data_IF_034038152336
#
_entry.id   IF_034038152336
#
_cell.length_a   1.000
_cell.length_b   1.000
_cell.length_c   1.000
_cell.angle_alpha   90.00
_cell.angle_beta   90.00
_cell.angle_gamma   90.00
#
_symmetry.space_group_name_H-M   'P 1'
#
loop_
_entity.id
_entity.type
_entity.pdbx_description
1 polymer ?
#
# COMPACT_ATOMS: atom_id res chain seq x y z
N UNK A 1 23.64 -24.34 14.59
CA UNK A 1 24.26 -25.59 13.80
C UNK A 1 23.72 -24.79 12.72
N UNK A 2 25.40 -24.92 11.99
CA UNK A 2 25.85 -24.16 10.86
C UNK A 2 24.75 -23.40 9.70
N UNK A 3 24.69 -23.10 9.08
CA UNK A 3 23.90 -21.95 7.85
C UNK A 3 25.24 -21.83 6.94
N UNK A 4 25.26 -23.03 5.94
CA UNK A 4 26.36 -23.14 4.74
C UNK A 4 25.45 -21.82 4.35
N UNK A 5 26.92 -20.33 3.56
CA UNK A 5 27.02 -19.86 2.32
C UNK A 5 26.72 -20.64 0.95
N UNK A 6 26.41 -20.35 0.10
CA UNK A 6 26.19 -20.59 -1.33
C UNK A 6 26.76 -19.31 -2.28
N UNK A 7 27.80 -19.49 -2.88
CA UNK A 7 27.52 -17.97 -3.82
C UNK A 7 26.85 -17.74 -5.28
N UNK A 8 26.81 -16.72 -5.38
CA UNK A 8 26.45 -17.03 -7.16
C UNK A 8 27.81 -16.64 -8.23
N UNK A 9 27.62 -16.63 -9.71
CA UNK A 9 28.81 -17.00 -10.38
C UNK A 9 28.72 -15.29 -11.11
N UNK A 10 30.24 -15.18 -11.58
CA UNK A 10 30.18 -14.27 -13.22
C UNK A 10 31.47 -14.61 -13.73
N UNK A 11 30.80 -14.93 -14.69
CA UNK A 11 31.94 -14.68 -15.72
C UNK A 11 33.31 -14.63 -16.04
N UNK A 12 34.54 -14.93 -16.60
CA UNK A 12 35.49 -14.90 -16.85
C UNK A 12 36.10 -13.52 -18.33
N UNK A 13 37.25 -13.41 -17.86
CA UNK A 13 37.72 -13.35 -18.94
C UNK A 13 39.50 -13.23 -18.32
N UNK A 14 40.25 -13.89 -18.71
CA UNK A 14 41.57 -13.67 -19.09
C UNK A 14 43.15 -13.13 -18.39
N UNK A 15 43.50 -13.63 -17.96
CA UNK A 15 45.07 -14.21 -17.74
C UNK A 15 45.82 -12.69 -18.00
N UNK A 16 46.67 -12.99 -16.94
CA UNK A 16 47.95 -12.37 -17.03
C UNK A 16 48.65 -11.81 -15.96
N UNK A 17 50.11 -13.07 -15.31
CA UNK A 17 50.74 -12.99 -14.51
C UNK A 17 51.28 -12.26 -13.43
N UNK A 18 50.92 -12.54 -12.42
CA UNK A 18 52.16 -12.68 -11.30
C UNK A 18 53.10 -12.11 -11.02
N UNK A 19 53.36 -11.11 -10.05
CA UNK A 19 54.80 -11.78 -9.52
C UNK A 19 54.79 -10.57 -7.80
N UNK A 20 55.27 -11.35 -6.75
CA UNK A 20 55.38 -11.09 -5.69
C UNK A 20 56.75 -10.43 -5.28
N UNK A 21 56.98 -9.54 -4.23
CA UNK A 21 58.12 -9.71 -3.22
C UNK A 21 58.15 -8.20 -2.70
N UNK A 22 58.64 -8.70 -1.27
CA UNK A 22 58.86 -7.52 -0.15
C UNK A 22 59.86 -6.40 -0.46
N UNK A 23 59.82 -5.59 0.52
CA UNK A 23 60.80 -4.71 1.19
C UNK A 23 62.16 -5.00 0.68
N UNK A 24 62.82 -3.92 0.44
CA UNK A 24 63.80 -3.38 1.39
C UNK A 24 64.80 -1.64 0.63
N UNK A 25 65.01 -1.13 2.01
CA UNK A 25 66.21 -0.41 1.32
C UNK A 25 66.02 1.46 1.05
N UNK A 26 66.45 1.94 2.19
CA UNK A 26 66.91 3.53 1.94
C UNK A 26 67.74 4.38 1.36
N UNK A 27 67.84 5.76 1.30
CA UNK A 27 69.20 6.09 0.72
C UNK A 27 69.19 6.16 -1.01
N UNK A 28 69.40 7.06 -1.75
CA UNK A 28 70.00 8.42 -1.47
C UNK A 28 69.09 9.67 -2.74
N UNK A 29 69.18 10.71 -2.05
CA UNK A 29 69.11 11.69 -3.60
C UNK A 29 68.40 12.25 -4.19
N UNK A 30 67.99 13.68 -4.20
CA UNK A 30 67.10 14.23 -5.03
C UNK A 30 65.34 14.23 -4.48
N UNK A 31 65.55 15.79 -3.65
CA UNK A 31 64.19 17.02 -3.25
C UNK A 31 64.50 17.15 -5.37
N UNK A 32 62.88 17.17 -5.78
CA UNK A 32 61.95 17.23 -6.41
C UNK A 32 60.72 16.80 -7.10
N UNK A 33 59.55 17.10 -7.11
CA UNK A 33 58.25 16.77 -7.38
C UNK A 33 57.64 15.54 -6.73
N UNK A 34 57.01 15.88 -5.54
CA UNK A 34 55.82 14.75 -5.25
C UNK A 34 54.79 15.23 -4.20
N UNK A 35 54.09 16.80 -4.88
CA UNK A 35 52.96 17.54 -4.24
C UNK A 35 51.83 17.65 -4.31
N UNK A 36 51.87 16.61 -5.46
CA UNK A 36 50.03 16.65 -6.15
C UNK A 36 49.85 15.27 -6.21
N UNK A 37 50.16 14.13 -5.41
CA UNK A 37 49.19 12.84 -5.06
C UNK A 37 48.88 12.70 -3.59
N UNK A 38 49.35 13.72 -2.76
CA UNK A 38 48.54 13.48 -1.34
C UNK A 38 47.54 14.49 -1.42
N UNK A 39 47.01 15.16 -2.39
CA UNK A 39 45.88 15.62 -2.32
C UNK A 39 44.32 15.33 -2.62
N UNK A 40 44.33 13.94 -3.08
CA UNK A 40 43.27 13.37 -3.37
C UNK A 40 42.68 12.09 -3.17
N UNK A 41 43.76 11.77 -1.67
CA UNK A 41 42.91 10.73 -0.73
C UNK A 41 42.68 11.48 0.37
N UNK A 42 42.37 12.91 0.64
CA UNK A 42 41.65 13.27 1.85
C UNK A 42 40.61 13.69 1.77
N UNK A 43 39.98 13.68 0.40
CA UNK A 43 38.78 14.24 -0.15
C UNK A 43 37.14 12.72 0.34
N UNK A 44 38.50 11.92 -0.42
CA UNK A 44 37.42 10.66 -0.39
C UNK A 44 37.03 10.19 1.85
N UNK A 45 37.96 10.58 2.19
CA UNK A 45 37.46 10.03 3.78
C UNK A 45 37.02 10.99 4.19
N UNK A 46 37.22 12.69 3.82
CA UNK A 46 36.36 13.97 4.12
C UNK A 46 34.88 13.56 3.99
N UNK A 47 34.65 12.94 2.86
CA UNK A 47 33.28 12.68 2.73
C UNK A 47 32.34 11.25 3.51
N UNK A 48 33.26 10.47 3.59
CA UNK A 48 32.45 9.30 4.81
C UNK A 48 32.68 10.10 6.10
N UNK A 49 33.64 10.73 6.61
CA UNK A 49 33.19 11.73 7.89
C UNK A 49 32.66 12.27 7.83
N UNK A 50 32.17 12.69 6.62
CA UNK A 50 30.89 13.98 7.25
C UNK A 50 29.34 13.17 7.11
N UNK A 51 29.90 11.95 6.48
CA UNK A 51 28.18 10.64 6.66
C UNK A 51 27.80 10.44 8.39
N UNK A 52 28.98 9.67 8.74
CA UNK A 52 29.32 9.75 9.75
C UNK A 52 28.89 10.29 11.13
N UNK A 53 29.34 11.83 10.71
CA UNK A 53 29.04 13.07 11.84
C UNK A 53 27.51 13.34 11.15
N UNK A 54 26.75 13.26 10.52
CA UNK A 54 25.38 13.77 10.15
C UNK A 54 24.70 12.70 10.67
N UNK A 55 24.99 11.45 10.90
CA UNK A 55 24.01 10.10 11.60
C UNK A 55 24.08 10.84 13.47
N UNK A 56 25.91 11.48 14.09
CA UNK A 56 25.68 11.26 15.56
C UNK A 56 25.36 12.51 15.93
N UNK A 57 25.17 13.33 14.90
CA UNK A 57 24.16 14.70 15.55
C UNK A 57 22.50 14.54 15.90
N UNK A 58 21.92 13.51 14.91
CA UNK A 58 20.70 13.56 14.67
C UNK A 58 20.26 12.80 15.99
N UNK A 59 21.00 12.00 16.74
CA UNK A 59 20.16 12.05 18.27
C UNK A 59 20.26 13.57 19.29
N UNK A 60 20.59 14.25 18.77
CA UNK A 60 20.82 15.61 19.86
C UNK A 60 19.86 16.78 18.72
N UNK A 61 19.19 16.25 17.37
CA UNK A 61 19.03 17.39 16.53
C UNK A 61 17.32 17.73 18.00
N UNK A 62 16.64 18.51 17.95
CA UNK A 62 15.80 19.09 18.97
C UNK A 62 14.38 18.14 18.37
N UNK A 63 14.48 17.52 17.53
CA UNK A 63 12.91 16.94 17.16
C UNK A 63 13.16 15.53 17.55
N UNK A 64 14.03 14.98 18.15
CA UNK A 64 14.21 13.70 18.68
C UNK A 64 14.79 13.58 19.98
N UNK A 65 14.92 14.87 20.50
CA UNK A 65 15.35 15.34 22.66
C UNK A 65 13.66 15.57 22.86
N UNK A 66 13.19 14.71 24.14
CA UNK A 66 12.05 15.50 24.96
C UNK A 66 12.03 16.77 25.07
N UNK A 67 11.07 17.65 25.09
CA UNK A 67 11.00 19.28 24.64
C UNK A 67 11.52 19.46 26.56
N UNK A 68 12.01 20.23 27.17
CA UNK A 68 11.92 20.88 28.23
C UNK A 68 11.16 22.02 28.35
N UNK A 69 10.58 22.56 29.54
CA UNK A 69 9.64 23.19 30.12
C UNK A 69 10.66 24.65 29.84
N UNK A 70 10.22 25.52 28.91
CA UNK A 70 10.83 26.65 29.36
C UNK A 70 10.69 28.20 29.98
N UNK A 71 11.57 28.56 30.46
CA UNK A 71 10.70 29.84 31.38
C UNK A 71 10.23 31.02 30.13
N UNK A 72 8.96 31.23 30.24
CA UNK A 72 8.50 32.12 30.08
C UNK A 72 8.75 33.53 30.66
N UNK A 73 8.68 34.52 30.22
CA UNK A 73 9.39 35.59 30.46
C UNK A 73 7.91 36.37 31.10
N UNK A 74 8.15 36.73 32.64
CA UNK A 74 7.28 37.29 33.74
C UNK A 74 6.78 38.71 33.17
N UNK A 75 5.72 38.34 32.44
CA UNK A 75 4.91 39.02 32.26
C UNK A 75 3.56 38.52 32.44
N UNK A 76 2.74 38.43 33.45
CA UNK A 76 1.75 37.89 33.70
C UNK A 76 0.10 39.05 32.73
N UNK A 77 0.47 39.92 32.43
CA UNK A 77 -0.81 40.63 31.70
C UNK A 77 -0.86 40.34 30.50
N UNK A 78 0.40 39.52 29.38
CA UNK A 78 0.28 38.50 28.19
C UNK A 78 0.10 37.08 27.98
N UNK A 79 -0.34 37.27 26.99
CA UNK A 79 -0.05 35.44 26.49
C UNK A 79 1.01 35.10 26.55
N UNK A 80 1.17 33.56 26.78
CA UNK A 80 2.77 33.31 27.15
C UNK A 80 3.17 33.14 25.81
N UNK A 81 2.87 33.12 24.94
CA UNK A 81 3.26 33.12 23.72
C UNK A 81 3.93 34.42 22.70
N UNK A 82 3.41 35.11 23.22
CA UNK A 82 3.36 36.65 22.89
C UNK A 82 4.26 37.27 23.49
N UNK A 83 4.68 37.02 24.65
CA UNK A 83 5.71 37.07 26.36
C UNK A 83 7.14 36.52 25.33
N UNK A 84 7.22 35.28 24.84
CA UNK A 84 7.84 34.74 24.15
C UNK A 84 8.76 35.57 22.70
N UNK A 85 7.73 35.57 21.63
CA UNK A 85 7.80 36.34 20.45
C UNK A 85 8.33 37.48 20.68
N UNK A 86 7.90 38.11 21.99
CA UNK A 86 8.36 39.64 22.04
C UNK A 86 9.75 39.73 22.59
N UNK A 87 10.15 38.78 23.65
CA UNK A 87 11.62 38.41 23.68
C UNK A 87 12.53 38.18 22.52
N UNK A 88 11.72 37.27 21.58
CA UNK A 88 12.57 37.12 20.63
C UNK A 88 12.48 38.38 19.58
N UNK A 89 11.83 38.65 18.91
CA UNK A 89 11.96 40.07 18.09
C UNK A 89 12.57 41.02 19.18
N UNK A 90 12.49 41.76 20.06
CA UNK A 90 13.80 42.39 20.91
C UNK A 90 14.79 41.83 20.69
N UNK A 91 15.24 40.54 20.99
CA UNK A 91 16.66 39.73 20.84
C UNK A 91 17.02 39.99 19.36
N UNK A 92 16.42 39.95 18.32
CA UNK A 92 16.58 39.98 17.02
C UNK A 92 16.78 41.55 16.40
N UNK A 93 16.23 42.10 16.78
CA UNK A 93 15.99 43.50 16.63
C UNK A 93 15.13 44.08 15.46
N UNK A 94 13.82 43.02 15.60
CA UNK A 94 12.56 42.96 14.51
C UNK A 94 11.53 44.13 15.08
N UNK A 95 10.80 44.47 14.62
CA UNK A 95 9.69 45.69 15.04
C UNK A 95 8.69 44.64 14.56
N UNK A 96 7.71 44.07 15.15
CA UNK A 96 6.41 43.47 14.75
C UNK A 96 5.73 44.63 13.71
N UNK A 97 4.79 44.05 12.98
CA UNK A 97 3.62 44.27 12.53
C UNK A 97 2.85 44.73 13.85
N UNK A 98 1.67 46.06 13.30
CA UNK A 98 0.89 46.49 14.50
C UNK A 98 -0.23 45.47 14.38
N UNK A 99 -1.41 45.68 15.02
CA UNK A 99 -2.83 44.82 14.77
C UNK A 99 -3.51 45.16 13.81
N UNK A 100 -4.29 44.33 12.98
CA UNK A 100 -4.64 44.58 12.11
C UNK A 100 -5.98 45.09 12.07
N UNK A 101 -6.11 46.47 11.19
CA UNK A 101 -8.24 47.06 11.57
C UNK A 101 -8.97 45.90 11.65
N UNK A 102 -9.90 46.48 12.52
CA UNK A 102 -11.12 45.30 12.78
C UNK A 102 -11.84 44.63 11.73
N UNK A 103 -12.07 45.58 10.72
CA UNK A 103 -12.58 44.43 9.97
C UNK A 103 -11.73 43.72 9.05
N UNK A 104 -10.69 44.00 8.92
CA UNK A 104 -9.87 43.39 7.91
C UNK A 104 -9.47 41.53 9.12
N UNK A 105 -9.50 42.02 10.39
CA UNK A 105 -9.43 40.80 11.00
C UNK A 105 -10.54 40.48 11.17
N UNK A 106 -11.36 40.31 11.47
CA UNK A 106 -12.57 39.74 10.96
C UNK A 106 -12.98 38.76 9.65
N UNK A 107 -12.58 39.41 8.72
CA UNK A 107 -12.84 39.00 7.75
C UNK A 107 -11.94 37.63 7.53
N UNK A 108 -10.30 37.81 7.61
CA UNK A 108 -8.94 36.66 7.84
C UNK A 108 -10.06 35.84 9.19
N UNK A 109 -10.34 36.46 9.64
CA UNK A 109 -10.58 35.20 10.78
C UNK A 109 -11.93 34.14 10.29
N UNK A 110 -12.75 34.49 9.87
CA UNK A 110 -14.20 34.19 9.02
C UNK A 110 -13.64 32.96 7.85
N UNK A 111 -12.35 33.59 6.94
CA UNK A 111 -12.24 32.69 5.85
C UNK A 111 -11.12 31.95 6.15
N UNK A 112 -10.31 31.99 7.40
CA UNK A 112 -9.57 30.92 7.77
C UNK A 112 -10.17 29.85 8.45
N UNK A 113 -11.23 30.14 9.11
CA UNK A 113 -11.64 29.38 10.20
C UNK A 113 -12.59 28.24 9.45
N UNK A 114 -13.45 29.41 8.61
CA UNK A 114 -14.92 28.74 7.95
C UNK A 114 -14.81 28.61 6.33
N UNK A 115 -13.65 29.28 5.43
CA UNK A 115 -13.79 29.72 4.18
C UNK A 115 -14.48 30.18 3.88
N UNK A 116 -15.41 30.82 4.30
CA UNK A 116 -16.63 32.18 4.36
C UNK A 116 -16.00 33.18 4.94
N UNK A 117 -16.60 34.26 3.85
CA UNK A 117 -16.43 35.75 4.28
C UNK A 117 -17.14 36.02 5.81
N UNK A 118 -17.19 36.74 6.80
CA UNK A 118 -18.25 37.16 7.75
C UNK A 118 -19.08 37.68 7.35
N UNK A 119 -20.28 37.84 8.01
CA UNK A 119 -21.32 38.35 8.27
C UNK A 119 -21.61 39.83 8.02
N UNK A 120 -22.52 40.61 7.90
CA UNK A 120 -22.90 42.28 7.81
C UNK A 120 -22.41 42.28 9.21
N UNK A 121 -23.43 41.40 10.18
CA UNK A 121 -23.42 41.85 11.23
C UNK A 121 -22.12 41.74 12.76
N UNK A 122 -21.23 40.34 11.87
CA UNK A 122 -19.98 39.89 12.90
C UNK A 122 -18.52 41.16 12.21
N UNK A 123 -19.28 42.21 11.53
CA UNK A 123 -18.25 43.07 10.70
C UNK A 123 -18.66 44.53 11.59
N UNK A 124 -19.91 44.20 11.86
CA UNK A 124 -20.56 45.80 12.60
C UNK A 124 -20.64 45.65 14.07
N UNK A 125 -20.81 44.44 15.04
CA UNK A 125 -19.95 44.18 16.04
C UNK A 125 -18.60 44.78 16.11
N UNK A 126 -17.75 44.14 15.49
CA UNK A 126 -16.25 44.32 15.57
C UNK A 126 -16.02 46.02 15.58
N UNK A 127 -16.55 46.81 14.31
CA UNK A 127 -15.89 47.54 14.55
C UNK A 127 -16.89 48.83 15.51
N UNK A 128 -17.98 48.35 15.97
CA UNK A 128 -18.77 49.09 16.82
C UNK A 128 -17.72 49.08 18.20
N UNK A 129 -16.99 47.91 18.54
CA UNK A 129 -16.20 47.61 19.91
C UNK A 129 -15.28 46.23 19.80
N UNK A 130 -14.48 47.12 19.72
CA UNK A 130 -12.73 46.11 19.40
C UNK A 130 -12.47 46.28 20.50
N UNK A 131 -13.28 45.56 21.47
CA UNK A 131 -12.67 44.89 22.69
C UNK A 131 -12.46 43.08 23.15
N UNK A 132 -12.04 42.70 23.59
CA UNK A 132 -11.20 41.28 23.74
C UNK A 132 -12.64 40.15 24.22
N UNK A 133 -13.87 40.75 24.84
CA UNK A 133 -14.72 39.94 24.89
C UNK A 133 -15.44 40.01 23.45
N UNK A 134 -15.84 40.90 22.24
CA UNK A 134 -16.46 40.92 20.98
C UNK A 134 -15.20 40.29 20.09
N UNK A 135 -13.93 40.59 20.49
CA UNK A 135 -13.03 39.36 19.51
C UNK A 135 -13.25 37.95 20.03
N UNK A 136 -13.37 37.62 21.30
CA UNK A 136 -13.68 35.97 22.19
C UNK A 136 -15.31 35.67 21.28
N UNK A 137 -15.84 36.12 21.15
CA UNK A 137 -17.63 36.08 21.13
C UNK A 137 -17.53 35.91 19.64
N UNK A 138 -16.71 36.03 18.46
CA UNK A 138 -16.73 36.02 17.13
C UNK A 138 -15.51 34.72 16.79
N UNK A 139 -14.93 34.71 17.59
CA UNK A 139 -13.82 33.24 17.73
C UNK A 139 -15.20 32.36 17.37
N UNK A 140 -15.25 32.36 19.19
CA UNK A 140 -16.35 30.91 19.17
C UNK A 140 -17.55 30.78 18.24
N UNK A 141 -18.30 32.62 17.79
CA UNK A 141 -19.03 31.59 16.86
C UNK A 141 -18.68 30.91 15.39
N UNK A 142 -17.78 31.36 14.99
CA UNK A 142 -17.06 30.86 13.90
C UNK A 142 -16.38 29.26 14.27
N UNK A 143 -15.89 29.32 15.22
CA UNK A 143 -16.09 27.79 15.76
C UNK A 143 -16.70 26.60 15.80
N UNK A 144 -18.10 27.05 16.28
CA UNK A 144 -19.50 26.70 16.66
C UNK A 144 -20.23 26.27 15.35
N UNK A 145 -19.41 27.33 13.66
CA UNK A 145 -20.04 26.93 12.85
C UNK A 145 -19.72 25.43 11.86
N UNK A 146 -21.04 24.79 11.27
CA UNK A 146 -20.41 23.64 11.28
C UNK A 146 -19.69 23.65 9.45
N UNK A 147 -19.62 24.63 9.08
CA UNK A 147 -18.64 24.79 7.96
C UNK A 147 -17.10 25.50 8.66
N UNK A 148 -16.58 25.34 9.81
CA UNK A 148 -15.77 25.06 10.69
C UNK A 148 -15.41 23.69 10.41
N UNK A 149 -15.89 22.35 10.64
CA UNK A 149 -15.79 21.41 10.08
C UNK A 149 -15.29 20.73 9.05
N UNK A 150 -16.17 21.30 8.00
CA UNK A 150 -16.16 21.05 6.31
C UNK A 150 -14.82 21.94 6.09
N UNK A 151 -14.38 23.40 6.50
CA UNK A 151 -13.16 23.74 6.10
C UNK A 151 -11.75 22.94 6.90
N UNK A 152 -11.92 22.46 8.04
CA UNK A 152 -10.46 22.02 8.96
C UNK A 152 -10.38 20.40 8.31
N UNK A 153 -11.65 19.52 8.07
CA UNK A 153 -11.54 18.25 7.25
C UNK A 153 -10.83 18.66 5.49
N UNK A 154 -11.12 19.27 5.10
CA UNK A 154 -10.31 19.45 3.16
C UNK A 154 -9.28 19.56 4.06
N UNK A 155 -8.48 20.01 4.53
CA UNK A 155 -7.15 20.56 5.05
C UNK A 155 -6.38 18.83 5.47
N UNK A 156 -7.33 17.96 6.34
CA UNK A 156 -7.23 16.96 6.90
C UNK A 156 -6.85 16.16 5.86
N UNK A 157 -8.20 15.91 4.84
CA UNK A 157 -7.98 15.15 3.82
C UNK A 157 -7.25 14.86 2.51
N UNK A 158 -6.02 16.10 2.51
CA UNK A 158 -5.24 16.27 1.70
C UNK A 158 -4.15 15.09 2.63
N UNK A 159 -3.79 15.39 3.46
CA UNK A 159 -2.99 14.87 4.99
C UNK A 159 -3.03 13.37 4.48
N UNK A 160 -4.60 12.84 4.60
CA UNK A 160 -5.04 11.26 4.60
C UNK A 160 -5.21 10.73 3.28
N UNK A 161 -4.87 11.95 2.16
CA UNK A 161 -4.42 11.40 0.78
C UNK A 161 -6.08 11.55 0.24
N UNK A 162 -7.15 11.87 0.49
CA UNK A 162 -8.42 11.08 0.41
C UNK A 162 -8.51 11.82 -1.20
N UNK A 163 -9.58 10.14 -2.22
CA UNK A 163 -9.94 11.27 -3.03
C UNK A 163 -10.60 10.00 -3.15
N UNK A 164 -12.08 10.48 -3.87
CA UNK A 164 -13.36 9.89 -4.48
C UNK A 164 -12.74 8.29 -5.50
N UNK A 165 -10.99 8.04 -5.70
CA UNK A 165 -10.46 7.21 -6.74
C UNK A 165 -9.10 6.71 -6.06
N UNK A 166 -9.21 5.51 -6.73
CA UNK A 166 -7.65 4.57 -6.42
C UNK A 166 -6.96 5.19 -7.05
N UNK A 167 -6.61 6.14 -7.57
CA UNK A 167 -5.39 6.66 -8.89
C UNK A 167 -5.15 6.04 -10.09
N UNK A 168 -4.65 5.89 -10.54
CA UNK A 168 -4.07 5.09 -11.87
C UNK A 168 -4.68 4.03 -12.42
N UNK A 169 -5.51 3.19 -11.79
CA UNK A 169 -6.16 1.68 -12.30
C UNK A 169 -6.75 2.13 -13.34
N UNK A 170 -6.21 1.91 -14.51
CA UNK A 170 -6.74 1.97 -16.02
C UNK A 170 -7.74 0.57 -16.35
N UNK A 171 -7.27 -0.32 -15.54
CA UNK A 171 -8.02 -1.90 -16.21
C UNK A 171 -8.62 -2.07 -14.94
N UNK A 172 -10.01 -1.61 -14.10
CA UNK A 172 -11.02 -1.82 -13.28
C UNK A 172 -11.22 -0.41 -12.46
N UNK A 173 -12.64 -0.59 -12.48
CA UNK A 173 -13.24 0.73 -11.19
C UNK A 173 -12.31 1.15 -10.52
N UNK A 174 -12.16 2.44 -10.31
CA UNK A 174 -11.32 2.58 -9.85
C UNK A 174 -11.40 3.75 -8.68
N UNK A 175 -13.26 4.05 -8.39
CA UNK A 175 -13.81 4.62 -7.32
C UNK A 175 -13.86 4.10 -5.92
N UNK A 176 -14.09 4.91 -4.91
CA UNK A 176 -13.89 4.36 -3.51
C UNK A 176 -15.48 4.72 -3.73
N UNK A 177 -16.91 3.71 -3.24
CA UNK A 177 -18.07 3.92 -3.61
C UNK A 177 -18.42 4.65 -1.51
N UNK A 178 -17.49 4.44 -0.57
CA UNK A 178 -17.78 4.86 0.32
C UNK A 178 -16.67 5.48 1.00
N UNK A 179 -16.08 6.00 0.23
CA UNK A 179 -14.76 7.38 0.76
C UNK A 179 -15.77 8.90 1.32
N UNK A 180 -16.66 8.77 1.29
CA UNK A 180 -17.44 10.26 1.78
C UNK A 180 -17.56 9.43 3.11
N UNK A 181 -17.94 8.30 3.99
CA UNK A 181 -18.27 7.92 5.09
C UNK A 181 -17.06 8.97 5.92
N UNK A 182 -15.77 8.57 5.34
CA UNK A 182 -14.25 8.98 6.26
C UNK A 182 -14.01 10.73 6.46
N UNK A 183 -15.03 11.39 5.21
CA UNK A 183 -14.93 12.62 5.08
C UNK A 183 -15.89 13.13 6.03
N UNK A 184 -16.93 12.71 5.76
CA UNK A 184 -17.79 12.89 6.90
C UNK A 184 -17.81 12.39 8.23
N UNK A 185 -16.89 11.63 8.37
CA UNK A 185 -16.55 11.02 9.86
C UNK A 185 -15.40 12.48 10.53
N UNK A 186 -14.76 13.17 9.04
CA UNK A 186 -13.78 14.07 9.59
C UNK A 186 -14.82 15.38 10.16
N UNK A 187 -15.36 16.12 9.00
CA UNK A 187 -16.19 16.98 9.57
C UNK A 187 -16.81 16.77 11.03
N UNK A 188 -17.60 15.69 11.02
CA UNK A 188 -18.29 15.60 12.62
C UNK A 188 -16.81 15.50 13.50
N UNK A 189 -15.98 15.37 13.32
CA UNK A 189 -14.90 14.95 14.52
C UNK A 189 -14.31 16.47 14.65
N UNK A 190 -14.17 17.25 13.79
CA UNK A 190 -14.32 18.71 13.74
C UNK A 190 -15.14 19.54 14.79
N UNK A 191 -16.08 19.44 14.18
CA UNK A 191 -16.83 20.16 14.98
C UNK A 191 -17.83 19.95 16.21
N UNK A 192 -17.35 18.56 16.47
CA UNK A 192 -17.62 18.24 17.69
C UNK A 192 -16.15 18.15 18.80
N UNK A 193 -15.42 18.73 18.39
CA UNK A 193 -13.98 19.19 19.16
C UNK A 193 -13.47 17.23 19.66
N UNK A 194 -13.37 16.62 18.98
CA UNK A 194 -12.92 15.06 19.23
C UNK A 194 -11.30 15.43 19.73
N UNK A 195 -11.36 15.14 20.83
CA UNK A 195 -9.77 15.27 21.36
C UNK A 195 -8.67 14.91 20.40
N UNK A 196 -7.63 15.40 20.05
CA UNK A 196 -6.70 15.04 19.07
C UNK A 196 -6.18 13.37 19.05
N UNK A 197 -5.89 12.85 20.51
CA UNK A 197 -5.63 12.06 20.84
C UNK A 197 -6.22 10.58 20.63
N UNK A 198 -7.42 10.75 20.92
CA UNK A 198 -8.78 10.14 20.13
C UNK A 198 -8.66 9.69 19.06
N UNK A 199 -8.77 11.25 18.23
CA UNK A 199 -8.46 11.56 16.40
C UNK A 199 -7.83 10.39 16.10
N UNK A 200 -6.37 10.57 16.72
CA UNK A 200 -5.44 9.96 16.21
C UNK A 200 -5.58 8.14 16.25
N UNK A 201 -5.83 7.97 17.23
CA UNK A 201 -6.40 6.26 18.19
C UNK A 201 -7.47 5.46 16.66
N UNK A 202 -8.53 6.59 16.81
CA UNK A 202 -9.34 5.67 15.91
C UNK A 202 -9.24 6.07 14.62
N UNK A 203 -8.16 6.48 14.12
CA UNK A 203 -7.84 6.55 12.39
C UNK A 203 -6.66 5.51 12.37
N UNK A 204 -6.26 5.20 13.68
CA UNK A 204 -5.19 3.79 13.51
C UNK A 204 -5.92 2.35 13.68
N UNK A 205 -6.75 2.41 14.63
CA UNK A 205 -7.45 1.22 15.05
C UNK A 205 -8.74 1.43 15.60
N UNK A 206 -9.59 1.97 15.19
CA UNK A 206 -10.76 1.92 15.50
C UNK A 206 -11.83 0.63 15.97
N UNK A 207 -11.51 -0.32 14.79
CA UNK A 207 -11.86 -1.88 14.88
C UNK A 207 -11.43 -2.58 16.11
N UNK A 208 -10.72 -1.78 16.47
CA UNK A 208 -10.39 -2.93 18.09
C UNK A 208 -10.77 -1.77 19.59
N UNK A 209 -10.98 -0.12 18.68
CA UNK A 209 -11.58 0.59 20.27
C UNK A 209 -13.01 0.80 20.16
N UNK A 210 -13.61 0.08 18.89
CA UNK A 210 -15.17 0.34 19.21
C UNK A 210 -16.16 -0.52 19.41
N UNK A 211 -16.83 -1.07 20.55
CA UNK A 211 -18.11 -1.60 21.20
C UNK A 211 -19.20 -2.42 20.24
N UNK A 212 -18.98 -1.76 18.91
CA UNK A 212 -20.23 -2.94 17.89
C UNK A 212 -19.48 -2.71 16.24
N UNK A 213 -20.05 -3.48 15.70
CA UNK A 213 -19.82 -3.81 14.42
C UNK A 213 -20.31 -2.79 13.76
N UNK A 214 -21.30 -1.87 13.98
CA UNK A 214 -21.64 -1.02 12.81
C UNK A 214 -21.61 0.83 13.43
N UNK A 215 -20.33 0.47 14.70
CA UNK A 215 -20.26 1.99 15.45
C UNK A 215 -19.45 3.15 14.29
N UNK A 216 -19.86 4.56 14.29
CA UNK A 216 -19.55 5.14 13.26
C UNK A 216 -17.96 5.33 13.47
N UNK A 217 -17.19 5.40 14.23
CA UNK A 217 -16.35 5.57 13.80
C UNK A 217 -15.14 4.36 13.36
N UNK A 218 -15.85 3.47 13.05
CA UNK A 218 -15.11 2.37 11.78
C UNK A 218 -14.68 3.40 10.48
N UNK A 219 -15.30 4.42 10.38
CA UNK A 219 -15.14 5.56 9.44
C UNK A 219 -14.14 5.93 9.34
N UNK A 220 -13.29 5.87 10.70
CA UNK A 220 -11.84 6.60 10.92
C UNK A 220 -10.79 5.75 10.29
N UNK A 221 -11.15 4.51 9.93
CA UNK A 221 -10.03 4.19 9.13
C UNK A 221 -10.24 4.25 7.32
N UNK A 222 -10.64 5.26 7.17
CA UNK A 222 -10.66 5.75 6.28
C UNK A 222 -9.16 6.27 5.88
N UNK A 223 -8.29 6.80 6.97
CA UNK A 223 -6.96 7.33 7.00
C UNK A 223 -6.01 6.16 6.56
N UNK A 224 -6.40 4.75 6.42
CA UNK A 224 -5.40 3.56 5.86
C UNK A 224 -5.90 2.89 4.82
N UNK A 225 -7.29 3.30 4.58
CA UNK A 225 -7.93 2.58 3.40
C UNK A 225 -8.26 2.97 2.28
N UNK A 226 -8.26 4.57 2.00
CA UNK A 226 -8.24 5.49 1.41
C UNK A 226 -6.98 5.42 0.72
N UNK A 227 -6.81 6.50 -0.46
CA UNK A 227 -5.77 6.70 -0.92
C UNK A 227 -5.08 5.67 -2.44
N UNK A 228 -3.78 6.14 -2.78
CA UNK A 228 -3.44 5.05 -4.08
C UNK A 228 -3.41 3.68 -4.07
N UNK A 229 -3.82 2.85 -4.65
CA UNK A 229 -3.80 1.28 -5.41
C UNK A 229 -2.94 0.82 -6.12
N UNK A 230 -1.39 0.58 -5.68
CA UNK A 230 -0.79 -0.04 -6.55
C UNK A 230 -0.07 -1.38 -6.32
N UNK A 231 -1.10 -2.57 -6.09
CA UNK A 231 -0.98 -3.73 -5.69
C UNK A 231 0.10 -3.34 -3.73
N UNK A 232 -0.22 -5.07 -3.23
CA UNK A 232 -0.51 -5.17 -1.99
C UNK A 232 1.14 -4.84 -1.30
N UNK A 233 2.46 -4.57 -1.74
CA UNK A 233 3.76 -3.98 -1.37
C UNK A 233 3.40 -2.58 -1.53
N UNK A 234 3.16 -1.88 -2.54
CA UNK A 234 3.13 -0.33 -2.31
C UNK A 234 1.85 0.18 -1.50
N UNK A 235 0.82 -0.66 -1.42
CA UNK A 235 0.10 0.05 -0.47
C UNK A 235 0.26 -0.37 0.87
N UNK A 236 1.10 -1.24 1.36
CA UNK A 236 1.74 -1.13 2.94
C UNK A 236 3.03 0.20 2.64
N UNK A 237 3.89 0.31 1.79
CA UNK A 237 4.54 1.49 2.21
C UNK A 237 3.74 2.91 2.09
N UNK A 238 2.65 2.70 1.70
CA UNK A 238 1.92 4.13 0.80
C UNK A 238 1.10 4.54 2.83
N UNK A 239 0.74 3.11 3.46
CA UNK A 239 0.71 3.36 4.84
C UNK A 239 1.32 3.53 6.08
N UNK A 240 2.31 2.86 5.39
CA UNK A 240 3.89 3.50 6.49
C UNK A 240 4.27 4.97 5.99
N UNK A 241 4.12 5.49 5.14
CA UNK A 241 4.15 7.18 4.49
C UNK A 241 3.04 8.06 5.08
N UNK A 242 1.75 7.16 5.33
CA UNK A 242 0.79 8.17 5.31
C UNK A 242 0.73 8.50 7.12
N UNK A 243 0.95 7.45 7.46
CA UNK A 243 1.16 7.23 9.56
C UNK A 243 1.88 8.56 10.02
N UNK A 244 3.26 8.21 9.14
CA UNK A 244 4.50 8.70 9.67
C UNK A 244 4.95 10.04 9.27
N UNK A 245 4.71 10.31 8.20
CA UNK A 245 4.13 11.80 7.70
C UNK A 245 3.26 12.95 8.20
N UNK A 246 2.10 11.96 8.42
CA UNK A 246 0.31 12.63 9.24
C UNK A 246 0.57 12.84 10.44
N UNK A 247 1.31 11.83 11.25
CA UNK A 247 1.01 11.67 12.56
C UNK A 247 2.77 12.28 13.30
N UNK A 248 3.54 11.38 12.93
CA UNK A 248 4.98 11.74 13.30
C UNK A 248 5.72 12.89 12.73
N UNK A 249 5.01 13.55 11.60
CA UNK A 249 5.98 14.73 10.76
C UNK A 249 7.23 14.23 10.14
N UNK A 250 7.37 12.73 9.83
CA UNK A 250 8.80 12.34 9.56
C UNK A 250 8.28 11.63 8.39
N UNK A 251 9.57 11.44 7.42
CA UNK A 251 9.60 10.93 5.83
C UNK A 251 10.10 9.75 6.32
N UNK A 252 9.35 8.38 6.71
CA UNK A 252 10.31 7.11 6.84
C UNK A 252 10.16 6.46 5.78
N UNK A 253 9.44 6.73 4.94
CA UNK A 253 9.42 5.97 3.12
C UNK A 253 11.15 6.32 2.95
N UNK A 254 11.94 7.02 2.97
CA UNK A 254 13.02 7.10 2.43
C UNK A 254 14.19 5.49 3.07
N UNK A 255 13.78 5.57 4.13
CA UNK A 255 14.32 4.16 4.98
C UNK A 255 14.15 2.79 4.55
N UNK A 256 13.52 2.38 3.52
CA UNK A 256 12.59 1.01 2.68
C UNK A 256 13.99 0.86 2.23
N UNK A 257 14.95 1.24 1.25
CA UNK A 257 15.81 0.96 0.40
C UNK A 257 17.31 1.11 1.39
N UNK A 258 17.50 2.10 2.45
CA UNK A 258 18.85 2.41 2.91
C UNK A 258 18.74 3.22 4.44
N UNK A 259 18.96 3.11 5.54
CA UNK A 259 18.97 3.83 6.41
C UNK A 259 18.62 5.51 5.94
N UNK A 260 17.79 6.25 6.42
CA UNK A 260 17.51 7.57 6.66
C UNK A 260 18.91 8.36 6.34
N UNK A 261 18.81 9.56 4.98
CA UNK A 261 20.02 10.18 4.80
C UNK A 261 20.66 11.00 5.86
N UNK A 262 19.49 11.69 7.10
CA UNK A 262 19.38 12.63 8.12
C UNK A 262 19.72 12.46 9.14
N UNK A 263 17.97 11.70 8.97
CA UNK A 263 17.23 11.46 10.16
C UNK A 263 17.51 9.93 10.86
N UNK A 264 17.15 10.05 12.22
CA UNK A 264 17.76 8.55 13.00
C UNK A 264 17.11 7.73 12.88
N UNK A 265 16.87 7.23 11.78
CA UNK A 265 15.65 5.81 11.18
C UNK A 265 16.19 5.11 10.49
N UNK A 266 16.19 4.15 10.82
CA UNK A 266 17.02 2.67 10.17
C UNK A 266 16.30 2.29 9.03
N UNK A 267 16.33 1.50 8.54
CA UNK A 267 15.68 0.27 7.39
C UNK A 267 14.96 -0.50 8.30
N UNK A 268 15.87 -0.67 9.13
CA UNK A 268 15.02 -1.90 10.77
C UNK A 268 13.86 -1.40 11.43
N UNK A 269 13.82 -0.11 11.69
CA UNK A 269 12.57 0.42 11.86
C UNK A 269 11.51 0.95 10.72
N UNK A 270 11.78 0.90 9.94
CA UNK A 270 10.87 1.26 8.54
C UNK A 270 10.72 -0.24 8.31
N UNK A 271 11.20 -1.13 8.28
CA UNK A 271 10.65 -2.67 8.20
C UNK A 271 9.89 -3.17 9.72
N UNK A 272 9.82 -2.75 10.42
CA UNK A 272 9.65 -3.15 11.79
C UNK A 272 7.89 -2.24 11.80
N UNK A 273 7.76 -1.13 10.96
CA UNK A 273 6.71 -0.31 10.80
C UNK A 273 5.96 -1.08 10.28
N UNK A 274 6.36 -1.75 8.76
CA UNK A 274 5.93 -2.59 7.52
C UNK A 274 5.20 -3.93 8.09
N UNK A 275 5.91 -4.61 9.09
CA UNK A 275 5.62 -5.57 9.49
C UNK A 275 3.94 -5.45 10.36
N UNK A 276 3.56 -4.32 10.54
CA UNK A 276 2.37 -4.43 11.36
C UNK A 276 1.53 -4.01 10.24
N UNK A 277 1.63 -3.36 9.31
CA UNK A 277 0.58 -3.19 7.68
C UNK A 277 0.51 -4.06 7.46
N UNK A 278 0.93 -5.09 6.78
CA UNK A 278 1.53 -6.16 6.39
C UNK A 278 0.48 -7.53 6.64
N UNK A 279 0.50 -7.54 8.46
CA UNK A 279 -0.36 -8.47 9.14
C UNK A 279 -1.64 -7.91 9.56
N UNK A 280 -2.08 -6.46 8.73
CA UNK A 280 -3.43 -5.72 8.68
C UNK A 280 -4.11 -6.50 7.75
N UNK A 281 -5.28 -6.65 7.68
CA UNK A 281 -6.58 -7.34 6.70
C UNK A 281 -7.51 -6.09 6.36
N UNK A 282 -7.80 -5.90 5.65
CA UNK A 282 -8.97 -5.05 5.11
C UNK A 282 -9.95 -5.95 4.43
N UNK A 283 -10.86 -6.03 4.94
CA UNK A 283 -12.44 -6.87 4.94
C UNK A 283 -12.65 -6.66 3.13
N UNK A 284 -13.51 -7.74 2.72
CA UNK A 284 -13.76 -7.76 1.64
C UNK A 284 -15.20 -7.07 1.27
N UNK A 285 -16.23 -7.07 2.70
CA UNK A 285 -17.23 -6.85 2.75
C UNK A 285 -17.26 -5.83 3.73
N UNK A 286 -17.23 -4.17 3.61
CA UNK A 286 -17.54 -3.22 4.62
C UNK A 286 -18.27 -3.26 5.42
N UNK A 287 -17.77 -2.68 6.85
CA UNK A 287 -18.72 -2.72 7.71
C UNK A 287 -20.20 -1.50 7.55
N UNK A 288 -21.17 -2.16 7.86
CA UNK A 288 -21.96 -1.22 7.67
C UNK A 288 -22.03 -0.05 8.72
N UNK A 289 -22.10 1.31 8.43
CA UNK A 289 -22.23 2.39 9.46
C UNK A 289 -22.69 2.62 10.09
N UNK A 290 -23.62 2.96 10.99
CA UNK A 290 -24.88 3.12 11.29
C UNK A 290 -26.05 2.69 10.67
N UNK A 291 -27.21 3.49 10.75
CA UNK A 291 -28.71 2.98 9.98
C UNK A 291 -29.02 3.76 8.92
N UNK A 292 -29.41 2.96 8.12
CA UNK A 292 -30.10 3.18 6.94
C UNK A 292 -31.10 4.58 6.88
N UNK A 293 -30.72 5.47 6.31
CA UNK A 293 -31.93 7.07 5.88
C UNK A 293 -33.07 6.36 5.38
N UNK A 294 -33.44 5.11 4.30
CA UNK A 294 -34.45 4.86 4.04
C UNK A 294 -34.23 2.93 4.00
N UNK A 295 -35.01 2.21 4.78
CA UNK A 295 -34.99 0.71 5.29
C UNK A 295 -35.32 0.08 3.60
N UNK A 296 -36.31 0.98 2.80
CA UNK A 296 -36.69 0.21 1.60
C UNK A 296 -35.48 0.20 0.23
N UNK A 297 -35.10 1.23 0.13
CA UNK A 297 -33.68 1.51 -0.59
C UNK A 297 -32.51 0.81 -0.29
N UNK A 298 -32.52 0.70 1.05
CA UNK A 298 -31.44 -0.41 1.51
C UNK A 298 -31.24 -1.81 1.29
N UNK A 299 -33.02 -2.52 1.74
CA UNK A 299 -33.30 -3.48 1.58
C UNK A 299 -32.67 -4.10 0.07
N UNK A 300 -33.69 -3.33 -1.32
CA UNK A 300 -33.41 -3.12 -2.73
C UNK A 300 -32.06 -3.08 -2.65
N UNK A 301 -30.94 -2.95 -2.35
CA UNK A 301 -29.78 -2.47 -2.34
C UNK A 301 -29.43 -3.70 -2.02
N UNK A 302 -29.54 -4.47 -1.52
CA UNK A 302 -29.17 -5.65 -0.42
C UNK A 302 -29.95 -6.91 -1.45
N UNK A 303 -30.95 -6.72 -1.89
CA UNK A 303 -31.44 -7.98 -3.04
C UNK A 303 -30.54 -7.72 -4.31
N UNK A 304 -30.22 -6.58 -4.74
CA UNK A 304 -30.07 -6.39 -5.63
C UNK A 304 -28.24 -6.49 -6.00
N UNK A 305 -27.31 -6.70 -4.78
CA UNK A 305 -26.25 -6.55 -4.52
C UNK A 305 -25.83 -8.52 -4.52
N UNK A 306 -27.09 -9.34 -3.89
CA UNK A 306 -26.88 -10.54 -3.98
C UNK A 306 -27.24 -11.13 -5.40
N UNK A 307 -28.05 -10.65 -6.01
CA UNK A 307 -28.15 -11.10 -7.36
C UNK A 307 -26.98 -10.37 -8.35
N UNK A 308 -25.90 -9.80 -8.11
CA UNK A 308 -25.09 -9.83 -9.09
C UNK A 308 -23.67 -10.44 -8.42
N UNK A 309 -23.83 -10.80 -6.89
CA UNK A 309 -22.91 -12.05 -6.27
C UNK A 309 -23.23 -13.14 -6.51
N UNK A 310 -24.37 -13.68 -6.66
CA UNK A 310 -24.78 -14.83 -6.92
C UNK A 310 -24.43 -15.07 -8.56
N UNK A 311 -24.92 -13.98 -9.83
CA UNK A 311 -24.22 -14.01 -10.83
C UNK A 311 -22.84 -14.51 -11.00
N UNK A 312 -21.96 -13.41 -10.17
CA UNK A 312 -20.66 -13.37 -10.13
C UNK A 312 -20.00 -14.91 -9.86
N UNK A 313 -20.67 -15.06 -8.93
CA UNK A 313 -20.18 -17.01 -8.37
C UNK A 313 -20.52 -17.64 -9.25
N UNK A 314 -21.51 -17.97 -9.88
CA UNK A 314 -22.15 -18.51 -11.45
C UNK A 314 -21.40 -18.65 -12.00
N UNK A 315 -20.65 -17.43 -12.53
CA UNK A 315 -19.72 -17.44 -13.96
C UNK A 315 -18.61 -17.66 -13.47
N UNK A 316 -18.24 -16.91 -12.04
CA UNK A 316 -16.56 -18.33 -11.22
C UNK A 316 -16.91 -19.40 -11.36
N UNK A 317 -17.64 -20.19 -10.62
CA UNK A 317 -18.28 -21.87 -10.81
C UNK A 317 -17.99 -22.36 -12.66
N UNK A 318 -18.31 -21.69 -13.37
CA UNK A 318 -18.70 -22.11 -14.35
C UNK A 318 -17.12 -22.09 -15.70
N UNK A 319 -16.53 -21.02 -14.73
CA UNK A 319 -14.80 -20.89 -15.51
C UNK A 319 -13.97 -22.42 -14.68
N UNK A 320 -14.44 -22.61 -13.66
CA UNK A 320 -13.81 -23.29 -12.69
C UNK A 320 -14.56 -25.21 -13.17
N UNK A 321 -15.64 -24.97 -13.09
CA UNK A 321 -15.89 -26.56 -14.09
C UNK A 321 -15.68 -26.64 -15.71
N UNK A 322 -15.23 -25.72 -16.30
CA UNK A 322 -15.00 -25.86 -17.65
C UNK A 322 -13.28 -26.13 -17.74
N UNK A 323 -12.91 -26.13 -17.11
CA UNK A 323 -11.22 -26.32 -16.69
C UNK A 323 -11.38 -27.82 -15.98
N UNK A 324 -12.19 -28.34 -15.22
CA UNK A 324 -12.03 -29.57 -15.03
C UNK A 324 -13.01 -30.39 -15.64
N UNK A 325 -13.65 -30.30 -16.21
CA UNK A 325 -14.05 -31.37 -17.37
C UNK A 325 -13.20 -32.04 -18.07
N UNK A 326 -13.01 -33.73 -18.44
CA UNK A 326 -12.21 -34.71 -18.72
C UNK A 326 -11.55 -33.95 -20.24
N UNK A 327 -12.37 -33.45 -20.50
CA UNK A 327 -12.03 -32.54 -22.11
C UNK A 327 -10.79 -32.06 -22.29
N UNK A 328 -11.20 -30.80 -21.32
CA UNK A 328 -10.41 -29.74 -20.92
C UNK A 328 -8.94 -30.18 -20.22
N UNK A 329 -9.09 -30.87 -19.82
CA UNK A 329 -8.23 -31.52 -18.73
C UNK A 329 -7.16 -32.01 -19.09
N UNK A 330 -7.74 -32.85 -20.34
CA UNK A 330 -6.75 -33.79 -21.71
C UNK A 330 -5.85 -32.63 -22.30
N UNK A 331 -6.61 -31.67 -23.13
CA UNK A 331 -5.80 -30.64 -23.23
C UNK A 331 -5.13 -29.65 -22.85
N UNK A 332 -5.13 -29.22 -21.39
CA UNK A 332 -4.34 -29.06 -20.65
C UNK A 332 -3.29 -29.72 -20.01
N UNK A 333 -3.37 -31.06 -20.10
CA UNK A 333 -2.06 -32.10 -19.80
C UNK A 333 -1.58 -32.09 -21.09
N UNK A 334 -1.45 -32.11 -22.40
CA UNK A 334 -1.07 -32.08 -23.84
C UNK A 334 -0.44 -30.89 -23.93
N UNK A 335 -0.95 -29.59 -23.34
CA UNK A 335 -0.17 -28.21 -23.54
C UNK A 335 0.76 -28.49 -22.20
N UNK A 336 0.27 -29.06 -21.33
CA UNK A 336 1.78 -29.04 -20.48
C UNK A 336 2.91 -29.85 -20.23
N UNK A 337 2.88 -31.16 -21.52
CA UNK A 337 3.67 -31.63 -21.82
C UNK A 337 4.56 -30.67 -22.29
N UNK A 338 3.48 -30.22 -23.43
CA UNK A 338 4.65 -29.53 -24.41
C UNK A 338 5.52 -28.27 -24.40
N UNK A 339 4.56 -27.72 -22.83
CA UNK A 339 5.07 -26.69 -21.93
C UNK A 339 6.53 -26.86 -21.63
N UNK A 340 6.72 -28.04 -21.38
CA UNK A 340 7.88 -28.74 -20.71
C UNK A 340 8.72 -29.17 -21.38
N UNK A 341 8.57 -29.78 -22.89
CA UNK A 341 9.41 -29.91 -24.18
C UNK A 341 9.85 -28.53 -24.29
N UNK A 342 9.28 -27.56 -24.46
CA UNK A 342 9.54 -26.11 -25.19
C UNK A 342 10.12 -25.42 -24.17
N UNK A 343 9.99 -25.82 -22.76
CA UNK A 343 10.42 -24.67 -21.64
C UNK A 343 9.53 -23.69 -21.71
N UNK A 344 8.52 -23.66 -22.06
CA UNK A 344 7.61 -22.22 -21.98
C UNK A 344 7.46 -21.87 -20.07
N UNK A 345 7.16 -20.34 -20.07
CA UNK A 345 6.81 -19.73 -18.96
C UNK A 345 5.99 -19.06 -18.98
N UNK A 346 5.55 -18.23 -18.18
CA UNK A 346 4.37 -17.48 -18.19
C UNK A 346 4.40 -16.10 -19.32
N UNK A 347 5.75 -15.51 -19.53
CA UNK A 347 5.93 -14.84 -20.61
C UNK A 347 5.83 -15.42 -22.13
N UNK A 348 6.16 -16.63 -22.45
CA UNK A 348 5.68 -17.55 -23.94
C UNK A 348 4.40 -17.98 -23.80
N UNK A 349 3.86 -18.31 -22.74
CA UNK A 349 2.58 -19.04 -22.90
C UNK A 349 1.23 -17.62 -23.22
N UNK A 350 1.97 -16.57 -23.03
CA UNK A 350 0.56 -15.13 -23.69
C UNK A 350 0.72 -15.23 -25.42
N UNK A 351 1.31 -16.29 -25.94
CA UNK A 351 1.51 -15.70 -27.24
C UNK A 351 0.38 -15.92 -28.31
N UNK A 352 0.04 -15.65 -28.87
CA UNK A 352 -1.17 -15.55 -30.01
C UNK A 352 -1.40 -16.82 -30.29
N UNK A 353 -0.92 -17.55 -30.14
CA UNK A 353 -1.62 -19.41 -30.46
C UNK A 353 -2.41 -19.63 -29.48
N UNK A 354 -2.23 -18.88 -28.51
CA UNK A 354 -3.29 -19.41 -26.81
C UNK A 354 -4.49 -18.47 -26.84
N UNK A 355 -4.48 -17.12 -28.00
CA UNK A 355 -6.12 -16.72 -28.30
C UNK A 355 -6.72 -17.05 -28.97
N UNK A 356 -6.33 -18.61 -30.07
CA UNK A 356 -7.68 -19.08 -30.45
C UNK A 356 -8.11 -20.34 -29.97
N UNK A 357 -7.77 -20.46 -28.56
CA UNK A 357 -7.74 -21.96 -28.57
C UNK A 357 -8.65 -21.98 -26.96
N UNK A 358 -9.58 -20.68 -26.62
CA UNK A 358 -10.25 -20.59 -25.52
C UNK A 358 -8.85 -21.12 -24.33
N UNK A 359 -7.58 -21.44 -24.18
CA UNK A 359 -7.09 -22.11 -23.21
C UNK A 359 -6.36 -21.20 -22.11
N UNK A 360 -6.28 -21.42 -21.02
CA UNK A 360 -6.07 -20.30 -19.59
C UNK A 360 -4.19 -20.77 -19.61
N UNK A 361 -3.52 -19.59 -20.01
CA UNK A 361 -2.11 -19.81 -19.63
C UNK A 361 -1.64 -19.94 -18.15
N UNK A 362 -2.67 -19.64 -17.11
CA UNK A 362 -1.72 -19.54 -16.02
C UNK A 362 -2.21 -21.37 -15.46
N UNK A 363 -3.21 -21.84 -15.85
CA UNK A 363 -3.30 -23.10 -15.95
C UNK A 363 -2.87 -24.73 -16.36
N UNK A 364 -1.76 -23.89 -17.52
CA UNK A 364 -0.75 -24.41 -18.28
C UNK A 364 0.37 -24.66 -17.58
N UNK A 365 0.98 -23.79 -17.33
CA UNK A 365 2.08 -23.30 -16.69
C UNK A 365 2.16 -23.96 -15.15
N UNK A 366 0.51 -24.47 -14.03
CA UNK A 366 0.38 -25.05 -13.05
C UNK A 366 0.68 -26.37 -13.70
N UNK A 367 -0.40 -26.77 -14.28
CA UNK A 367 -0.04 -28.45 -15.00
C UNK A 367 1.19 -28.62 -15.00
N UNK A 368 2.18 -28.36 -16.16
CA UNK A 368 3.42 -28.23 -16.34
C UNK A 368 4.30 -28.40 -14.70
N UNK A 369 4.07 -27.55 -14.00
CA UNK A 369 5.08 -27.23 -12.66
C UNK A 369 4.28 -28.64 -11.89
N UNK A 370 3.35 -28.99 -11.48
CA UNK A 370 2.60 -30.05 -10.85
C UNK A 370 3.32 -31.51 -11.63
N UNK A 371 2.95 -31.66 -12.73
CA UNK A 371 3.80 -32.88 -13.62
C UNK A 371 5.48 -32.56 -13.44
N UNK A 372 6.21 -31.51 -13.22
CA UNK A 372 7.67 -31.69 -12.77
C UNK A 372 7.81 -32.29 -12.14
N UNK A 373 7.10 -31.85 -10.76
CA UNK A 373 7.09 -32.44 -9.83
C UNK A 373 6.84 -34.54 -9.24
N UNK A 374 5.58 -34.55 -10.31
CA UNK A 374 4.58 -35.84 -9.91
C UNK A 374 4.91 -37.07 -10.78
N UNK A 375 5.49 -36.04 -12.21
CA UNK A 375 5.50 -37.16 -13.23
C UNK A 375 6.83 -37.25 -13.47
N UNK A 376 7.69 -35.93 -13.88
CA UNK A 376 8.93 -36.11 -13.97
C UNK A 376 10.37 -35.95 -13.32
N UNK A 377 9.84 -35.62 -11.58
CA UNK A 377 10.59 -35.53 -10.74
C UNK A 377 11.01 -36.17 -9.68
N UNK A 378 11.60 -36.59 -8.70
CA UNK A 378 12.13 -36.92 -7.73
C UNK A 378 10.52 -37.49 -6.79
N UNK A 379 9.85 -37.01 -6.58
CA UNK A 379 8.52 -37.20 -6.23
C UNK A 379 7.03 -37.99 -7.12
N UNK A 380 8.11 -38.40 -7.92
CA UNK A 380 7.13 -38.94 -8.95
C UNK A 380 5.95 -40.10 -8.77
N UNK A 381 4.72 -39.98 -9.24
CA UNK A 381 3.80 -41.65 -9.00
C UNK A 381 3.88 -42.28 -10.18
N UNK A 382 3.64 -43.38 -9.45
CA UNK A 382 4.16 -44.53 -10.73
C UNK A 382 2.91 -44.59 -11.48
N UNK A 383 1.98 -43.83 -11.92
CA UNK A 383 0.80 -43.93 -12.92
C UNK A 383 1.39 -42.55 -13.86
N UNK A 384 1.81 -41.37 -13.14
CA UNK A 384 2.21 -40.28 -13.95
C UNK A 384 3.41 -40.24 -14.73
N UNK A 385 4.34 -41.35 -13.87
CA UNK A 385 5.69 -41.50 -14.28
C UNK A 385 5.74 -42.35 -16.21
N UNK A 386 4.34 -43.17 -15.63
CA UNK A 386 4.21 -44.17 -16.88
C UNK A 386 3.65 -43.46 -18.04
N UNK A 387 2.63 -42.76 -17.93
CA UNK A 387 1.80 -41.75 -18.34
C UNK A 387 2.89 -40.93 -19.09
N UNK A 388 3.96 -40.14 -18.38
CA UNK A 388 5.61 -39.31 -19.02
C UNK A 388 5.99 -39.91 -20.41
N UNK A 389 6.26 -41.82 -20.36
CA UNK A 389 6.69 -42.21 -20.89
C UNK A 389 6.04 -42.65 -22.40
N UNK A 390 5.13 -43.00 -22.01
CA UNK A 390 4.43 -43.30 -23.20
C UNK A 390 3.88 -41.89 -23.89
N UNK A 391 3.68 -40.94 -23.55
CA UNK A 391 3.85 -39.65 -24.75
C UNK A 391 4.69 -38.94 -25.21
N UNK A 392 6.32 -39.25 -24.76
CA UNK A 392 7.19 -39.29 -25.70
C UNK A 392 7.44 -39.87 -26.64
N UNK A 393 6.70 -41.36 -26.91
CA UNK A 393 6.80 -42.20 -28.25
C UNK A 393 5.16 -42.32 -28.61
N UNK A 394 4.48 -41.49 -28.39
CA UNK A 394 3.58 -41.49 -29.06
C UNK A 394 3.41 -40.58 -30.15
N UNK A 395 2.48 -40.87 -31.49
CA UNK A 395 2.47 -39.59 -31.91
C UNK A 395 1.06 -39.04 -31.41
N UNK A 396 0.57 -38.05 -32.60
CA UNK A 396 -0.26 -37.01 -32.51
C UNK A 396 -1.56 -37.44 -32.27
N UNK A 397 -2.08 -38.35 -32.29
CA UNK A 397 -3.61 -38.96 -32.04
C UNK A 397 -3.55 -40.04 -30.62
N UNK A 398 -2.26 -41.02 -30.58
CA UNK A 398 -1.83 -41.46 -29.61
C UNK A 398 -1.64 -39.96 -27.70
N UNK A 399 -1.31 -39.17 -27.91
CA UNK A 399 -1.04 -38.37 -27.12
C UNK A 399 -2.44 -37.33 -26.66
N UNK A 400 -2.79 -37.37 -27.75
CA UNK A 400 -4.43 -37.47 -27.19
C UNK A 400 -4.96 -38.27 -26.53
N UNK A 401 -5.07 -39.57 -27.02
CA UNK A 401 -5.86 -40.59 -26.14
C UNK A 401 -5.41 -40.81 -24.87
N UNK A 402 -4.05 -40.72 -24.83
CA UNK A 402 -3.17 -41.05 -23.19
C UNK A 402 -3.69 -39.97 -22.62
N UNK A 403 -3.81 -38.61 -22.65
CA UNK A 403 -4.15 -37.14 -21.84
C UNK A 403 -5.54 -37.31 -21.63
N UNK A 404 -6.93 -38.13 -22.64
CA UNK A 404 -7.81 -37.84 -22.72
C UNK A 404 -8.06 -39.47 -21.70
N UNK A 405 -7.59 -40.54 -21.48
CA UNK A 405 -7.55 -41.52 -20.56
C UNK A 405 -6.78 -41.14 -19.37
N UNK A 406 -6.01 -40.70 -19.05
CA UNK A 406 -5.16 -39.90 -18.11
C UNK A 406 -6.64 -39.11 -16.99
N UNK A 407 -7.10 -38.32 -17.95
CA UNK A 407 -8.05 -37.19 -17.69
C UNK A 407 -9.33 -37.89 -17.20
N UNK A 408 -9.62 -39.20 -17.62
CA UNK A 408 -10.67 -39.74 -16.74
C UNK A 408 -10.55 -40.78 -15.55
N UNK A 409 -9.14 -40.56 -15.51
CA UNK A 409 -8.77 -41.36 -14.31
C UNK A 409 -9.10 -40.42 -12.79
N UNK A 410 -8.65 -39.18 -13.19
CA UNK A 410 -8.62 -38.22 -12.00
C UNK A 410 -10.19 -38.00 -11.20
N UNK A 411 -11.25 -38.60 -12.14
CA UNK A 411 -13.04 -38.45 -12.05
C UNK A 411 -13.22 -39.49 -11.26
N UNK A 412 -12.21 -40.76 -11.50
CA UNK A 412 -12.88 -42.24 -11.51
C UNK A 412 -12.65 -42.42 -9.30
N UNK A 413 -13.34 -42.88 -8.75
CA UNK A 413 -13.50 -43.22 -7.62
C UNK A 413 -12.44 -44.43 -7.13
N UNK A 414 -11.57 -44.36 -6.24
CA UNK A 414 -10.82 -44.73 -6.24
C UNK A 414 -9.34 -44.91 -6.96
N UNK A 415 -9.20 -44.26 -7.95
CA UNK A 415 -7.99 -44.27 -8.64
C UNK A 415 -6.94 -43.30 -7.92
N UNK A 416 -5.17 -43.95 -8.48
CA UNK A 416 -4.13 -43.32 -7.67
C UNK A 416 -4.08 -41.58 -7.66
N UNK A 417 -5.03 -41.06 -9.05
CA UNK A 417 -5.43 -39.93 -9.31
C UNK A 417 -6.14 -39.60 -8.55
N UNK A 418 -7.26 -39.53 -7.96
CA UNK A 418 -8.32 -38.45 -7.73
C UNK A 418 -7.80 -38.51 -5.98
N UNK A 419 -6.62 -39.14 -5.16
CA UNK A 419 -6.02 -38.46 -4.24
C UNK A 419 -5.06 -37.85 -4.54
N UNK A 420 -4.56 -37.50 -5.56
CA UNK A 420 -3.86 -36.46 -5.83
C UNK A 420 -4.91 -35.20 -6.00
N UNK A 421 -5.97 -35.03 -6.62
CA UNK A 421 -6.37 -33.67 -7.01
C UNK A 421 -6.64 -32.71 -6.06
N UNK A 422 -6.68 -33.21 -4.54
CA UNK A 422 -6.49 -32.28 -3.71
C UNK A 422 -5.52 -31.96 -3.01
N UNK A 423 -4.32 -32.63 -3.34
CA UNK A 423 -2.88 -31.34 -3.28
C UNK A 423 -3.15 -30.09 -3.91
N UNK A 424 -2.56 -28.83 -2.84
CA UNK A 424 -2.46 -27.75 -3.20
C UNK A 424 -1.99 -27.18 -4.24
N UNK A 425 -0.89 -28.12 -4.97
CA UNK A 425 -0.26 -28.30 -6.02
C UNK A 425 -0.82 -28.14 -7.52
N UNK A 426 -2.06 -29.44 -7.48
CA UNK A 426 -2.60 -29.62 -8.34
C UNK A 426 -3.91 -28.86 -8.91
N UNK A 427 -3.68 -28.40 -10.49
CA UNK A 427 -4.67 -27.30 -10.83
C UNK A 427 -6.41 -28.05 -10.66
N UNK A 428 -6.68 -29.13 -10.35
CA UNK A 428 -7.64 -29.38 -9.84
C UNK A 428 -8.32 -29.38 -8.53
N UNK A 429 -7.51 -28.73 -7.89
CA UNK A 429 -7.95 -28.47 -6.21
C UNK A 429 -8.39 -27.10 -6.37
N UNK A 430 -8.09 -26.19 -7.43
CA UNK A 430 -8.18 -24.55 -7.49
C UNK A 430 -10.33 -24.60 -7.28
N UNK A 431 -10.52 -23.67 -6.43
CA UNK A 431 -12.14 -23.21 -6.46
C UNK A 431 -12.51 -21.76 -6.63
N UNK A 432 -13.51 -21.25 -6.54
CA UNK A 432 -13.49 -20.38 -6.71
C UNK A 432 -13.31 -19.62 -6.37
N UNK A 433 -12.30 -19.39 -4.92
CA UNK A 433 -11.30 -18.50 -4.19
C UNK A 433 -10.02 -18.23 -5.03
N UNK A 434 -9.68 -19.15 -6.07
CA UNK A 434 -8.11 -19.13 -6.55
C UNK A 434 -8.73 -18.38 -7.94
N UNK A 435 -9.38 -18.39 -8.91
CA UNK A 435 -10.28 -17.68 -9.91
C UNK A 435 -9.52 -16.86 -10.45
N UNK A 436 -9.06 -15.92 -9.93
CA UNK A 436 -8.43 -14.68 -10.02
C UNK A 436 -7.01 -15.21 -10.47
N UNK A 437 -6.38 -15.59 -10.27
CA UNK A 437 -5.48 -16.73 -10.84
C UNK A 437 -5.18 -17.06 -11.86
N UNK A 438 -6.41 -17.56 -12.49
CA UNK A 438 -6.51 -18.64 -14.33
C UNK A 438 -7.48 -18.10 -15.00
N UNK A 439 -7.65 -16.56 -14.54
CA UNK A 439 -8.88 -15.77 -15.53
C UNK A 439 -7.64 -15.48 -17.08
N UNK A 440 -8.57 -16.01 -18.25
CA UNK A 440 -8.12 -15.40 -19.35
C UNK A 440 -8.27 -13.32 -19.60
N UNK A 441 -7.82 -13.14 -21.07
CA UNK A 441 -7.90 -11.65 -21.14
C UNK A 441 -9.73 -11.39 -21.17
N UNK A 442 -10.52 -12.11 -21.71
CA UNK A 442 -11.90 -12.37 -21.65
C UNK A 442 -12.83 -12.48 -20.70
N UNK A 443 -12.40 -13.32 -19.69
CA UNK A 443 -12.73 -13.33 -18.09
C UNK A 443 -12.44 -12.17 -17.44
N UNK A 444 -11.09 -11.70 -17.60
CA UNK A 444 -10.39 -10.60 -16.99
C UNK A 444 -11.62 -9.22 -17.06
N UNK A 445 -12.03 -9.27 -18.28
CA UNK A 445 -13.02 -7.95 -18.97
C UNK A 445 -14.04 -8.17 -18.57
N UNK A 446 -14.39 -8.98 -18.38
CA UNK A 446 -16.29 -9.47 -17.66
C UNK A 446 -15.88 -9.30 -16.35
N UNK A 447 -15.05 -9.82 -15.70
CA UNK A 447 -14.93 -9.74 -14.24
C UNK A 447 -14.60 -8.17 -14.17
N UNK A 448 -13.99 -7.40 -14.76
CA UNK A 448 -14.04 -5.90 -14.46
C UNK A 448 -15.48 -5.07 -14.72
N UNK A 449 -16.46 -5.94 -15.43
CA UNK A 449 -17.54 -5.17 -15.82
C UNK A 449 -18.19 -5.90 -14.66
N UNK A 450 -18.44 -6.60 -14.51
CA UNK A 450 -19.39 -7.13 -13.08
C UNK A 450 -18.38 -6.63 -11.87
N UNK A 451 -17.88 -6.17 -11.54
CA UNK A 451 -17.25 -5.61 -10.83
C UNK A 451 -17.65 -3.87 -10.73
N UNK A 452 -17.52 -3.89 -12.37
CA UNK A 452 -18.15 -2.05 -11.74
C UNK A 452 -19.27 -2.24 -12.06
N UNK A 453 -19.90 -3.28 -11.51
CA UNK A 453 -21.79 -3.31 -11.49
C UNK A 453 -21.64 -2.81 -9.84
N UNK A 454 -21.38 -3.82 -9.44
CA UNK A 454 -21.27 -3.86 -7.66
C UNK A 454 -20.71 -2.32 -7.41
N UNK A 455 -19.86 -1.61 -7.93
CA UNK A 455 -19.08 -0.34 -7.65
C UNK A 455 -20.55 0.71 -7.97
N UNK A 456 -20.79 0.54 -9.54
CA UNK A 456 -22.00 1.58 -9.71
C UNK A 456 -23.04 1.45 -8.42
N UNK A 457 -23.72 0.44 -8.34
CA UNK A 457 -25.04 0.17 -7.52
C UNK A 457 -24.41 0.42 -6.00
N UNK A 458 -23.21 0.28 -5.39
CA UNK A 458 -22.55 0.84 -4.27
C UNK A 458 -22.79 2.52 -4.20
N UNK A 459 -22.68 3.34 -5.31
CA UNK A 459 -22.91 4.57 -5.23
C UNK A 459 -24.00 5.65 -5.69
N UNK A 460 -24.75 4.47 -6.43
CA UNK A 460 -26.17 4.92 -6.62
C UNK A 460 -27.07 4.65 -5.25
#
# INVERSE_FOLDING_TARGET
>A
MQWATYPHPNSGAGAGSRLEVRERILKTSGAKRCILVLRMRFSILAASFAILAANARAGEHWAYVPPVDGKVPEDAAVHPIDALLGAAWKKAGIQPAGQAAPRLWIERAAFTLTGLPASAEQIRRIEASPDEATWRGLVDELLASPAYGERWARHWMDVARYADTQGYNFDQDNRYPFAYTYRDWLIRSFNEDLPYAKFIELQIAADLLTDRPDHPDLAALGFLTVGPRAGRLETIDDRVDVVTRGFLSSTVACARCHDHKTDPITTKDYYSLYSIFENTEEPGEKPVIGRPGDDAAFNAFNEEMKNLEEADRAVRQSVVDQVRTPESSAVYLELAWTAKKENWDMSKSTADSFKRGRFRPAVVIRWRDFLNERAWGDKAVPRLATWAKEMETADDAGRKALCLALAGEWVQEGSELKNLAGDGGCPLSYDISRIPEIYDQEDGNQNRQRAGAKTRLMME
#
